data_IF_723009867800
#
_entry.id   IF_723009867800
#
_cell.length_a   1.000
_cell.length_b   1.000
_cell.length_c   1.000
_cell.angle_alpha   90.00
_cell.angle_beta   90.00
_cell.angle_gamma   90.00
#
_symmetry.space_group_name_H-M   'P 1'
#
loop_
_entity.id
_entity.type
_entity.pdbx_description
1 polymer ?
#
# COMPACT_ATOMS: atom_id res chain seq x y z
N UNK A 1 28.22 -5.87 16.32
CA UNK A 1 26.32 -5.33 16.51
C UNK A 1 26.10 -6.17 17.99
N UNK A 2 25.10 -5.97 18.76
CA UNK A 2 24.70 -6.45 19.83
C UNK A 2 23.47 -7.16 19.16
N UNK A 3 23.42 -8.68 19.36
CA UNK A 3 22.00 -9.49 19.02
C UNK A 3 21.16 -8.66 19.65
N UNK A 4 20.08 -8.44 18.86
CA UNK A 4 18.92 -7.67 18.93
C UNK A 4 18.48 -8.82 19.72
N UNK A 5 17.63 -9.22 20.92
CA UNK A 5 16.73 -10.03 21.29
C UNK A 5 15.38 -10.44 20.02
N UNK A 6 15.26 -11.28 19.81
CA UNK A 6 13.97 -11.94 19.14
C UNK A 6 12.92 -10.92 20.41
N UNK A 7 12.32 -10.41 19.22
CA UNK A 7 10.92 -9.77 20.11
C UNK A 7 9.94 -10.99 19.86
N UNK A 8 9.26 -11.48 21.25
CA UNK A 8 8.36 -12.01 21.17
C UNK A 8 6.56 -11.78 21.32
N UNK A 9 5.88 -12.34 20.07
CA UNK A 9 4.74 -11.40 19.53
C UNK A 9 4.00 -11.55 20.40
N UNK A 10 4.18 -12.07 21.62
CA UNK A 10 3.10 -12.17 23.14
C UNK A 10 3.46 -10.36 23.42
N UNK A 11 4.22 -10.03 23.36
CA UNK A 11 4.50 -8.63 23.85
C UNK A 11 4.44 -7.44 22.96
N UNK A 12 3.85 -7.61 21.48
CA UNK A 12 3.49 -6.75 20.54
C UNK A 12 1.88 -5.97 21.15
N UNK A 13 1.85 -5.16 20.87
CA UNK A 13 0.59 -4.87 21.10
C UNK A 13 0.11 -4.24 19.45
N UNK A 14 -0.83 -5.31 19.18
CA UNK A 14 -0.95 -5.83 17.68
C UNK A 14 -1.64 -5.09 16.98
N UNK A 15 -2.73 -4.40 18.18
CA UNK A 15 -4.30 -2.78 17.73
C UNK A 15 -3.13 -1.85 17.30
N UNK A 16 -2.03 -1.41 18.01
CA UNK A 16 -1.26 -0.61 17.33
C UNK A 16 -0.96 -0.34 16.25
N UNK A 17 -0.58 -1.42 15.55
CA UNK A 17 0.51 -1.84 14.11
C UNK A 17 -0.74 -1.94 12.58
N UNK A 18 -1.90 -1.80 13.41
CA UNK A 18 -2.93 -1.46 12.05
C UNK A 18 -2.70 -0.09 11.39
N UNK A 19 -2.68 0.53 12.22
CA UNK A 19 -2.28 2.53 11.68
C UNK A 19 -0.88 2.76 12.05
N UNK A 20 -0.24 3.47 11.01
CA UNK A 20 0.97 4.27 11.09
C UNK A 20 1.43 4.83 12.46
N UNK A 21 2.20 4.62 13.11
CA UNK A 21 2.36 5.16 14.69
C UNK A 21 3.58 6.94 14.34
N UNK A 22 2.91 7.76 15.50
CA UNK A 22 3.61 9.00 15.21
C UNK A 22 4.76 8.94 15.84
N UNK A 23 5.05 7.53 17.58
CA UNK A 23 5.91 7.18 17.53
C UNK A 23 6.85 6.00 16.65
N UNK A 24 6.63 5.95 15.66
CA UNK A 24 6.66 4.90 14.89
C UNK A 24 7.12 3.13 15.20
N UNK A 25 5.75 2.84 16.60
CA UNK A 25 5.89 1.83 17.31
C UNK A 25 5.91 1.08 16.29
N UNK A 26 5.14 0.98 15.00
CA UNK A 26 4.34 0.06 14.09
C UNK A 26 5.80 -0.54 12.91
N UNK A 27 6.04 0.24 12.90
CA UNK A 27 7.49 0.45 11.81
C UNK A 27 8.27 -0.45 12.66
N UNK A 28 9.15 -0.08 13.99
CA UNK A 28 10.57 -0.94 14.38
C UNK A 28 9.38 -2.22 14.90
N UNK A 29 8.76 -2.80 14.88
CA UNK A 29 7.71 -4.03 15.34
C UNK A 29 7.66 -4.37 13.87
N UNK A 30 7.49 -4.16 12.55
CA UNK A 30 7.49 -4.40 11.27
C UNK A 30 8.89 -4.57 10.49
N UNK A 31 10.01 -3.89 10.93
CA UNK A 31 11.39 -4.22 10.82
C UNK A 31 12.04 -4.95 11.40
N UNK A 32 11.63 -5.21 13.09
CA UNK A 32 12.14 -6.48 13.83
C UNK A 32 11.98 -7.65 13.32
N UNK A 33 10.41 -7.52 12.99
CA UNK A 33 9.82 -9.00 12.24
C UNK A 33 10.51 -9.44 10.86
N UNK A 34 11.02 -8.22 10.24
CA UNK A 34 11.40 -8.59 8.76
C UNK A 34 12.91 -8.87 8.75
N UNK A 35 13.83 -8.20 10.14
CA UNK A 35 15.04 -9.19 9.95
C UNK A 35 15.10 -10.19 10.86
N UNK A 36 14.21 -10.79 11.67
CA UNK A 36 14.40 -11.64 12.10
C UNK A 36 13.97 -13.01 10.65
N UNK A 37 13.33 -12.46 9.73
CA UNK A 37 13.10 -13.21 8.58
C UNK A 37 14.08 -13.27 7.86
N UNK A 38 15.07 -12.59 8.10
CA UNK A 38 16.63 -12.41 6.87
C UNK A 38 16.66 -10.97 6.42
N UNK A 39 15.39 -10.16 6.42
CA UNK A 39 15.90 -9.59 6.10
C UNK A 39 17.14 -7.81 6.51
N UNK A 40 18.03 -8.03 5.47
CA UNK A 40 19.30 -7.08 5.15
C UNK A 40 18.74 -5.53 4.67
N UNK A 41 18.58 -4.21 5.00
CA UNK A 41 18.46 -3.39 4.14
C UNK A 41 19.80 -3.07 3.57
N UNK A 42 20.11 -3.21 2.55
CA UNK A 42 20.99 -2.54 1.84
C UNK A 42 21.30 -0.79 2.02
N UNK A 43 22.27 -0.56 1.87
CA UNK A 43 22.81 0.46 1.73
C UNK A 43 22.50 1.14 0.38
N UNK A 44 22.14 3.20 0.08
CA UNK A 44 21.68 3.92 -0.70
C UNK A 44 22.93 3.72 -1.90
N UNK A 45 24.10 3.80 -0.89
CA UNK A 45 25.21 4.18 -2.24
C UNK A 45 25.13 5.26 -3.10
N UNK A 46 25.86 5.38 -3.75
CA UNK A 46 25.78 6.45 -5.07
C UNK A 46 24.55 6.39 -5.90
N UNK A 47 23.61 5.89 -5.59
CA UNK A 47 22.21 5.80 -6.51
C UNK A 47 21.53 7.34 -5.87
N UNK A 48 20.71 7.29 -7.25
CA UNK A 48 19.75 8.80 -6.87
C UNK A 48 18.64 8.18 -5.59
N UNK A 49 18.03 9.17 -4.83
CA UNK A 49 17.42 8.85 -3.56
C UNK A 49 16.11 9.97 -3.73
N UNK A 50 15.30 9.25 -2.66
CA UNK A 50 14.59 10.01 -2.16
C UNK A 50 13.92 10.03 -0.57
N UNK A 51 12.92 10.46 -0.51
CA UNK A 51 12.20 10.12 1.30
C UNK A 51 13.93 10.84 1.93
N UNK A 52 14.42 12.18 1.80
CA UNK A 52 15.51 12.85 2.31
C UNK A 52 16.91 11.68 2.70
N UNK A 53 17.08 11.10 1.17
CA UNK A 53 18.41 10.62 0.81
C UNK A 53 18.00 9.31 1.50
N UNK A 54 17.08 8.63 2.06
CA UNK A 54 16.91 7.06 2.72
C UNK A 54 16.47 6.17 1.77
N UNK A 55 15.80 6.01 0.75
CA UNK A 55 15.43 5.29 -0.22
C UNK A 55 15.98 5.55 -1.44
N UNK A 56 16.73 4.61 -2.05
CA UNK A 56 17.04 4.49 -2.93
C UNK A 56 16.45 4.08 -3.96
N UNK A 57 16.56 5.36 -5.81
CA UNK A 57 16.03 4.67 -7.13
C UNK A 57 16.85 4.00 -7.84
N UNK A 58 16.27 2.63 -7.61
CA UNK A 58 16.96 1.76 -8.43
C UNK A 58 16.38 0.86 -9.30
N UNK A 59 17.31 0.74 -10.66
CA UNK A 59 16.23 -0.14 -11.72
C UNK A 59 16.70 -1.78 -11.46
N UNK A 60 15.01 -2.68 -10.82
CA UNK A 60 15.48 -4.27 -10.90
C UNK A 60 15.72 -4.34 -12.11
N UNK A 61 17.32 -4.57 -12.54
CA UNK A 61 17.45 -5.26 -13.17
C UNK A 61 17.11 -6.81 -13.63
N UNK A 62 16.87 -7.82 -12.59
CA UNK A 62 16.44 -8.68 -12.81
C UNK A 62 14.71 -8.65 -13.47
N UNK A 63 14.25 -7.70 -13.19
CA UNK A 63 12.85 -7.90 -14.06
C UNK A 63 12.97 -7.52 -15.77
N UNK A 64 13.85 -6.93 -15.68
CA UNK A 64 14.14 -7.06 -17.42
C UNK A 64 14.80 -8.27 -18.18
N UNK A 65 15.75 -8.88 -17.41
CA UNK A 65 16.59 -9.84 -18.18
C UNK A 65 15.66 -11.50 -18.18
N UNK A 66 14.98 -11.44 -16.90
CA UNK A 66 13.81 -12.51 -16.94
C UNK A 66 12.48 -12.64 -17.90
N UNK A 67 12.52 -11.32 -18.45
CA UNK A 67 11.30 -10.94 -19.27
C UNK A 67 9.68 -10.68 -18.23
N UNK A 68 10.35 -10.59 -16.81
CA UNK A 68 9.36 -10.22 -15.89
C UNK A 68 8.30 -9.02 -15.96
N UNK A 69 8.91 -7.82 -16.63
CA UNK A 69 8.47 -7.20 -17.03
C UNK A 69 7.20 -7.20 -18.62
N UNK A 70 7.38 -8.37 -18.98
CA UNK A 70 6.75 -8.89 -19.87
C UNK A 70 5.37 -10.00 -19.17
N UNK A 71 5.39 -9.83 -17.71
CA UNK A 71 4.60 -10.38 -17.26
C UNK A 71 3.10 -9.31 -17.53
N UNK A 72 1.96 -9.53 -17.68
CA UNK A 72 1.07 -9.14 -18.79
C UNK A 72 0.58 -7.56 -18.02
N UNK A 73 0.62 -7.81 -17.04
CA UNK A 73 0.99 -6.03 -16.27
C UNK A 73 2.37 -4.99 -16.36
N UNK A 74 3.15 -5.21 -16.25
CA UNK A 74 4.39 -4.14 -17.13
C UNK A 74 4.73 -4.48 -18.54
N UNK A 75 4.05 -5.31 -19.56
CA UNK A 75 4.65 -4.96 -20.83
C UNK A 75 4.20 -3.76 -21.55
N UNK A 76 3.72 -2.63 -20.86
CA UNK A 76 3.76 -1.64 -21.80
C UNK A 76 4.42 -0.65 -20.72
N UNK A 77 5.24 -1.05 -19.37
CA UNK A 77 5.88 -0.24 -18.67
C UNK A 77 7.47 -0.34 -19.46
N UNK A 78 8.21 1.23 -19.41
CA UNK A 78 10.00 1.67 -19.75
C UNK A 78 10.72 2.14 -18.34
N UNK A 79 11.50 1.42 -18.32
CA UNK A 79 12.48 2.26 -17.30
C UNK A 79 12.29 4.16 -17.49
N UNK A 80 12.33 4.69 -16.18
CA UNK A 80 11.93 6.32 -16.34
C UNK A 80 13.41 6.87 -15.90
N UNK A 81 13.54 8.00 -15.77
CA UNK A 81 14.95 8.65 -15.51
C UNK A 81 14.12 8.87 -13.69
N UNK A 82 15.18 8.27 -12.99
CA UNK A 82 15.06 9.07 -11.23
C UNK A 82 14.80 9.82 -10.84
N UNK A 83 15.61 11.29 -11.95
CA UNK A 83 15.18 12.21 -11.72
C UNK A 83 13.96 13.17 -12.48
N UNK A 84 12.69 12.45 -12.45
CA UNK A 84 11.82 12.70 -12.69
C UNK A 84 10.64 13.30 -11.79
N UNK A 85 10.53 14.44 -12.63
CA UNK A 85 9.73 15.61 -11.03
C UNK A 85 8.75 15.05 -10.32
N UNK A 86 8.03 14.30 -10.95
CA UNK A 86 6.87 13.13 -10.16
C UNK A 86 7.53 12.50 -9.12
N UNK A 87 8.57 12.72 -9.25
CA UNK A 87 9.01 11.33 -7.44
C UNK A 87 9.14 12.53 -6.64
N UNK A 88 10.09 13.58 -6.99
CA UNK A 88 9.84 15.22 -5.68
C UNK A 88 8.79 15.16 -5.74
N UNK A 89 7.82 15.47 -6.51
CA UNK A 89 6.24 15.88 -6.39
C UNK A 89 5.45 14.73 -5.28
N UNK A 90 5.28 13.55 -5.62
CA UNK A 90 4.95 12.03 -5.09
C UNK A 90 5.24 12.52 -3.33
N UNK A 91 6.64 12.43 -3.18
CA UNK A 91 7.48 12.35 -2.00
C UNK A 91 7.13 13.46 -1.38
N UNK A 92 6.74 15.01 -1.82
CA UNK A 92 5.76 15.83 -0.86
C UNK A 92 4.29 15.40 -0.44
N UNK A 93 3.51 14.77 -1.36
CA UNK A 93 2.58 14.71 -1.11
C UNK A 93 2.50 13.33 0.31
N UNK A 94 3.56 12.25 0.47
CA UNK A 94 3.30 11.41 1.36
C UNK A 94 3.63 11.89 2.45
N UNK A 95 4.74 13.56 2.30
CA UNK A 95 4.89 14.13 3.64
C UNK A 95 3.94 15.01 4.48
N UNK A 96 2.85 14.76 3.97
CA UNK A 96 1.86 15.16 4.45
C UNK A 96 0.92 14.29 5.31
N UNK A 97 1.47 12.91 5.30
CA UNK A 97 1.10 12.54 6.79
C UNK A 97 2.65 11.79 6.77
N UNK A 98 3.33 12.36 7.95
CA UNK A 98 4.28 12.53 8.44
C UNK A 98 4.43 11.10 9.20
N UNK A 99 3.95 10.31 9.80
CA UNK A 99 3.97 8.82 10.26
C UNK A 99 4.33 8.34 8.86
N UNK A 100 3.56 7.92 8.01
CA UNK A 100 3.77 7.11 6.66
C UNK A 100 5.39 7.32 6.14
N UNK A 101 5.50 8.88 6.00
CA UNK A 101 6.56 8.86 5.15
C UNK A 101 7.94 8.75 5.53
N UNK A 102 8.06 8.58 7.30
CA UNK A 102 8.94 7.77 8.12
C UNK A 102 8.74 6.31 8.19
N UNK A 103 7.91 5.74 7.68
CA UNK A 103 7.45 4.21 7.90
C UNK A 103 7.88 4.22 6.34
N UNK A 104 8.15 5.05 5.12
CA UNK A 104 8.70 4.84 4.42
C UNK A 104 9.71 4.98 3.84
N UNK A 105 10.94 5.85 5.10
CA UNK A 105 12.26 5.97 4.66
C UNK A 105 12.68 4.84 5.85
N UNK A 106 11.86 4.19 6.78
CA UNK A 106 12.92 2.84 7.23
C UNK A 106 12.62 1.71 7.06
N UNK A 107 11.27 1.54 6.62
CA UNK A 107 11.08 0.19 5.35
C UNK A 107 11.69 -0.13 4.23
N UNK A 108 11.49 0.95 3.55
CA UNK A 108 11.48 0.40 2.16
C UNK A 108 13.34 1.03 1.63
N UNK A 109 13.86 0.28 1.30
CA UNK A 109 15.01 0.25 0.96
C UNK A 109 15.52 1.18 -0.92
N UNK A 110 14.19 0.25 -1.46
CA UNK A 110 14.49 1.10 -2.89
C UNK A 110 13.42 0.82 -3.82
N UNK A 111 13.27 1.87 -4.64
CA UNK A 111 12.00 1.82 -5.75
C UNK A 111 12.86 1.87 -7.01
N UNK A 112 12.14 0.90 -8.28
CA UNK A 112 12.32 0.72 -9.37
C UNK A 112 11.36 1.97 -9.91
N UNK A 113 11.47 2.73 -10.90
CA UNK A 113 10.61 3.81 -11.69
C UNK A 113 9.93 3.45 -12.70
N UNK A 114 8.92 3.34 -13.04
CA UNK A 114 8.82 3.08 -14.82
C UNK A 114 7.69 4.08 -15.32
N UNK A 115 8.07 4.42 -16.55
CA UNK A 115 6.82 5.32 -17.38
C UNK A 115 5.79 4.19 -18.06
N UNK A 116 4.63 4.06 -17.93
CA UNK A 116 3.86 3.59 -18.95
C UNK A 116 3.81 4.19 -20.05
N UNK A 117 3.19 3.46 -21.14
CA UNK A 117 3.74 4.19 -22.72
C UNK A 117 2.43 4.06 -23.82
N UNK A 118 1.37 3.56 -23.46
CA UNK A 118 0.15 3.38 -24.29
C UNK A 118 -0.46 4.49 -24.22
N UNK A 119 -0.55 4.89 -25.49
CA UNK A 119 -1.23 6.43 -25.68
C UNK A 119 -2.56 6.40 -25.02
N UNK A 120 -2.91 8.00 -24.27
CA UNK A 120 -3.66 7.99 -23.63
C UNK A 120 -5.48 7.95 -24.07
N UNK A 121 -6.20 7.17 -25.00
CA UNK A 121 -7.46 7.30 -25.15
C UNK A 121 -8.26 6.62 -24.12
N UNK A 122 -8.02 5.50 -23.30
CA UNK A 122 -8.90 4.85 -22.65
C UNK A 122 -8.37 4.60 -21.57
N UNK A 123 -9.17 5.74 -20.71
CA UNK A 123 -8.71 5.63 -18.96
C UNK A 123 -7.17 5.68 -18.54
N UNK A 124 -6.94 7.13 -18.02
CA UNK A 124 -6.04 7.64 -17.20
C UNK A 124 -5.90 7.09 -16.13
N UNK A 125 -7.49 7.13 -15.44
CA UNK A 125 -7.56 6.56 -13.87
C UNK A 125 -7.09 5.15 -13.30
N UNK A 126 -7.12 4.39 -15.00
CA UNK A 126 -7.08 3.13 -14.20
C UNK A 126 -5.32 1.93 -14.56
N UNK A 127 -4.06 2.94 -14.92
CA UNK A 127 -2.90 2.46 -14.93
C UNK A 127 -1.97 2.72 -14.13
N UNK A 128 -2.43 2.68 -12.43
CA UNK A 128 -0.82 2.56 -11.37
C UNK A 128 -0.74 1.06 -11.76
N UNK A 129 0.41 0.45 -12.20
CA UNK A 129 0.66 -0.91 -12.13
C UNK A 129 1.69 -0.61 -10.53
N UNK A 130 1.85 -1.61 -9.66
CA UNK A 130 2.87 -1.93 -8.94
C UNK A 130 3.06 -3.20 -8.50
N UNK A 131 4.16 -3.48 -8.00
CA UNK A 131 4.45 -4.68 -7.11
C UNK A 131 5.63 -4.78 -6.35
N UNK A 132 5.81 -5.89 -5.40
CA UNK A 132 7.20 -6.15 -4.97
C UNK A 132 8.11 -5.94 -6.06
N UNK A 133 9.76 -5.93 -5.48
CA UNK A 133 11.04 -5.69 -6.57
C UNK A 133 11.35 -7.08 -6.15
N UNK A 134 12.03 -7.69 -7.23
CA UNK A 134 12.36 -9.15 -7.14
C UNK A 134 13.26 -9.67 -5.27
N UNK A 135 13.91 -8.14 -5.03
CA UNK A 135 14.77 -8.50 -3.47
C UNK A 135 13.78 -9.00 -2.15
N UNK A 136 12.28 -8.86 -2.71
CA UNK A 136 11.60 -9.03 -1.75
C UNK A 136 11.35 -7.40 -0.56
N UNK A 137 11.65 -8.05 0.43
CA UNK A 137 10.83 -6.96 1.70
C UNK A 137 11.85 -5.80 1.37
N UNK A 138 11.29 -4.56 1.13
CA UNK A 138 11.37 -3.06 1.43
C UNK A 138 11.93 -2.83 -0.20
N UNK A 139 11.57 -3.80 -1.39
CA UNK A 139 11.29 -3.13 -2.50
C UNK A 139 10.88 -3.37 -3.05
N UNK A 140 10.20 -2.48 -4.33
CA UNK A 140 9.56 -2.09 -4.83
C UNK A 140 9.29 -1.75 -6.50
N UNK A 141 8.08 -1.99 -7.28
CA UNK A 141 8.28 -0.86 -8.92
C UNK A 141 6.82 -0.42 -8.61
N UNK A 142 6.89 0.54 -9.82
CA UNK A 142 5.71 1.76 -10.06
C UNK A 142 6.14 2.58 -10.86
N UNK A 143 4.66 2.57 -11.64
CA UNK A 143 4.76 3.88 -12.48
C UNK A 143 4.14 4.95 -11.71
N UNK A 144 4.73 6.09 -12.87
CA UNK A 144 5.09 7.07 -11.72
C UNK A 144 4.21 8.71 -13.23
N UNK A 145 3.64 7.86 -14.18
CA UNK A 145 3.28 9.13 -15.03
C UNK A 145 2.24 10.03 -14.16
N UNK A 146 1.86 10.16 -13.01
CA UNK A 146 1.14 11.23 -12.48
C UNK A 146 1.70 11.20 -11.06
N UNK A 147 1.86 12.58 -10.64
CA UNK A 147 2.91 12.33 -9.19
C UNK A 147 1.70 11.56 -7.87
N UNK A 148 0.20 12.08 -7.99
CA UNK A 148 -0.90 11.68 -6.84
C UNK A 148 -0.59 10.29 -6.67
N UNK A 149 -0.99 9.59 -8.01
CA UNK A 149 -1.12 8.03 -8.07
C UNK A 149 0.17 7.66 -7.73
N UNK A 150 1.34 8.04 -8.23
CA UNK A 150 2.80 7.54 -8.19
C UNK A 150 2.91 7.52 -5.93
N UNK A 151 2.02 8.79 -5.36
CA UNK A 151 2.09 8.98 -4.01
C UNK A 151 1.08 7.86 -3.13
N UNK A 152 0.03 7.94 -3.72
CA UNK A 152 -0.94 6.62 -3.62
C UNK A 152 -0.37 4.76 -3.34
N UNK A 153 0.91 4.62 -5.02
CA UNK A 153 1.10 3.54 -4.77
C UNK A 153 2.54 3.24 -3.90
N UNK A 154 2.86 4.15 -3.74
CA UNK A 154 4.60 4.27 -2.61
C UNK A 154 3.85 3.48 -0.80
N UNK A 155 2.30 4.35 -1.05
CA UNK A 155 1.62 3.57 0.73
C UNK A 155 1.17 3.12 0.51
N UNK A 156 0.77 2.22 -0.79
CA UNK A 156 0.10 1.02 -0.73
C UNK A 156 1.38 -0.63 -0.97
N UNK A 157 1.98 0.16 -1.49
CA UNK A 157 3.51 -1.14 -1.19
C UNK A 157 3.75 -1.25 0.00
N UNK A 158 4.16 -0.25 0.77
CA UNK A 158 4.00 0.08 2.24
C UNK A 158 3.42 -0.79 3.28
N UNK A 159 2.03 -0.75 2.83
CA UNK A 159 0.95 -1.36 3.67
C UNK A 159 1.42 -2.82 3.17
N UNK A 160 1.58 -3.48 1.85
CA UNK A 160 2.13 -4.71 1.75
C UNK A 160 3.33 -5.27 2.23
N UNK A 161 4.39 -4.67 2.35
CA UNK A 161 5.25 -5.04 2.90
C UNK A 161 5.13 -5.03 4.50
N UNK A 162 4.52 -4.29 5.13
CA UNK A 162 3.93 -4.32 6.71
C UNK A 162 3.29 -5.91 7.16
N UNK A 163 2.15 -5.55 6.15
CA UNK A 163 1.49 -7.13 5.84
C UNK A 163 2.34 -8.42 6.13
N UNK A 164 3.22 -8.42 5.21
CA UNK A 164 4.53 -9.19 4.94
C UNK A 164 5.46 -9.39 6.10
N UNK A 165 5.83 -8.65 6.42
CA UNK A 165 6.31 -8.73 7.95
C UNK A 165 5.74 -9.44 9.20
N UNK A 166 3.92 -9.22 8.80
CA UNK A 166 3.51 -9.58 10.23
C UNK A 166 2.98 -10.73 9.53
N UNK A 167 3.35 -11.67 8.88
CA UNK A 167 3.24 -13.21 8.42
C UNK A 167 2.30 -12.88 7.63
N UNK A 168 1.48 -12.18 6.74
CA UNK A 168 0.43 -11.97 5.95
C UNK A 168 0.91 -12.27 4.47
N UNK A 169 0.98 -13.52 3.85
CA UNK A 169 1.39 -13.21 2.26
C UNK A 169 -0.01 -13.01 1.54
N UNK A 170 0.38 -12.77 0.32
CA UNK A 170 -0.89 -12.80 -0.25
C UNK A 170 -1.51 -13.77 -0.72
N UNK A 171 -1.28 -14.66 -0.40
CA UNK A 171 -1.96 -16.33 -0.71
C UNK A 171 -1.78 -17.00 0.53
N UNK A 172 -1.22 -16.99 1.69
CA UNK A 172 -1.40 -17.15 2.87
C UNK A 172 -0.68 -16.62 3.70
N UNK A 173 -1.44 -16.99 5.09
CA UNK A 173 -0.93 -16.44 6.38
C UNK A 173 -0.11 -17.37 7.07
N UNK A 174 1.05 -17.41 7.90
CA UNK A 174 1.33 -17.71 8.93
C UNK A 174 1.17 -17.06 10.45
N UNK A 175 -0.13 -16.47 10.26
CA UNK A 175 -0.44 -15.57 11.46
C UNK A 175 -1.63 -14.68 10.96
N UNK A 176 -2.63 -13.88 11.64
CA UNK A 176 -3.76 -12.99 11.99
C UNK A 176 -4.64 -13.62 11.02
N UNK A 177 -4.62 -14.07 9.83
CA UNK A 177 -5.55 -15.13 9.47
C UNK A 177 -5.60 -16.64 9.64
N UNK A 178 -6.11 -17.27 9.90
CA UNK A 178 -6.79 -18.50 9.87
C UNK A 178 -7.48 -19.34 8.88
N UNK A 179 -8.08 -18.86 7.99
CA UNK A 179 -8.96 -19.32 6.74
C UNK A 179 -7.64 -19.88 6.04
N UNK A 180 -8.03 -21.13 5.45
CA UNK A 180 -7.41 -21.81 4.37
C UNK A 180 -7.13 -21.45 3.30
N UNK A 181 -5.92 -21.30 2.96
CA UNK A 181 -5.74 -20.76 1.02
C UNK A 181 -7.17 -21.06 0.23
N UNK A 182 -7.19 -22.12 0.22
CA UNK A 182 -8.67 -22.92 -0.61
C UNK A 182 -9.64 -22.34 -0.47
N UNK A 183 -10.25 -21.41 1.06
CA UNK A 183 -11.33 -20.67 1.30
C UNK A 183 -11.22 -19.63 0.29
N UNK A 184 -12.04 -19.27 -0.43
CA UNK A 184 -12.35 -18.33 -1.56
C UNK A 184 -13.11 -17.30 -1.25
N UNK A 185 -13.00 -15.84 -1.29
CA UNK A 185 -13.94 -14.45 -0.94
C UNK A 185 -13.87 -13.92 -2.08
N UNK A 186 -14.96 -12.69 -2.11
CA UNK A 186 -14.86 -11.66 -3.38
C UNK A 186 -14.07 -10.63 -3.09
N UNK A 187 -13.12 -10.31 -3.64
CA UNK A 187 -12.46 -9.06 -3.50
C UNK A 187 -12.84 -7.63 -3.83
N UNK A 188 -12.23 -6.92 -2.94
CA UNK A 188 -12.80 -5.24 -3.29
C UNK A 188 -12.27 -4.87 -4.53
N UNK A 189 -10.97 -5.85 -5.58
CA UNK A 189 -9.98 -5.20 -6.11
C UNK A 189 -10.09 -6.54 -7.59
N UNK A 190 -10.48 -7.38 -7.20
CA UNK A 190 -9.65 -8.62 -8.30
C UNK A 190 -11.61 -8.76 -8.09
N UNK A 191 -11.96 -8.75 -9.83
CA UNK A 191 -13.11 -8.92 -10.65
C UNK A 191 -13.49 -10.01 -11.27
N UNK A 192 -12.10 -10.62 -11.43
CA UNK A 192 -12.37 -12.04 -12.25
C UNK A 192 -12.18 -13.25 -11.40
N UNK A 193 -12.12 -13.09 -10.18
CA UNK A 193 -11.48 -14.22 -9.64
C UNK A 193 -11.59 -14.28 -8.33
N UNK A 194 -12.47 -15.17 -7.51
CA UNK A 194 -12.19 -14.95 -5.99
C UNK A 194 -10.84 -15.17 -5.55
N UNK A 195 -10.81 -14.28 -4.56
CA UNK A 195 -9.35 -14.59 -3.62
C UNK A 195 -9.35 -15.46 -2.50
N UNK A 196 -8.22 -16.07 -1.65
CA UNK A 196 -7.83 -16.12 -0.46
C UNK A 196 -8.36 -14.70 0.72
N UNK A 197 -8.51 -14.92 1.74
CA UNK A 197 -9.09 -14.00 2.77
C UNK A 197 -7.73 -13.21 3.29
N UNK A 198 -6.22 -13.62 3.27
CA UNK A 198 -5.26 -12.80 3.32
C UNK A 198 -4.89 -11.62 2.26
N UNK A 199 -5.32 -12.30 0.75
CA UNK A 199 -5.27 -11.00 -0.38
C UNK A 199 -6.72 -10.60 -0.01
N UNK A 200 -8.10 -10.70 0.52
CA UNK A 200 -8.87 -9.69 1.23
C UNK A 200 -8.35 -8.33 2.22
N UNK A 201 -7.41 -8.98 3.08
CA UNK A 201 -6.82 -8.50 3.85
C UNK A 201 -5.61 -7.23 3.40
N UNK A 202 -5.08 -7.54 2.41
CA UNK A 202 -4.24 -7.15 1.89
C UNK A 202 -4.88 -6.14 0.82
N UNK A 203 -6.10 -6.02 0.39
CA UNK A 203 -6.64 -5.25 -0.60
C UNK A 203 -7.36 -4.55 0.25
N UNK A 204 -7.90 -4.46 1.44
CA UNK A 204 -8.55 -3.86 2.32
C UNK A 204 -7.07 -2.58 2.92
N UNK A 205 -6.01 -3.33 3.71
CA UNK A 205 -4.91 -2.55 4.26
C UNK A 205 -4.51 -1.27 3.44
N UNK A 206 -4.04 -2.12 2.64
CA UNK A 206 -3.34 -1.08 1.32
C UNK A 206 -4.57 0.05 0.83
N UNK A 207 -5.50 -0.44 0.31
CA UNK A 207 -6.65 0.92 0.11
C UNK A 207 -7.33 2.09 1.38
N UNK A 208 -7.09 1.57 2.51
CA UNK A 208 -7.26 1.91 3.88
C UNK A 208 -5.74 3.27 3.77
N UNK A 209 -4.95 2.51 3.42
CA UNK A 209 -3.51 3.66 3.30
C UNK A 209 -3.94 4.24 2.38
N UNK A 210 -4.06 4.29 1.32
CA UNK A 210 -4.42 4.74 0.01
C UNK A 210 -5.46 6.14 0.46
N UNK A 211 -6.83 5.40 0.90
CA UNK A 211 -7.59 7.13 1.62
C UNK A 211 -7.22 7.71 2.13
N UNK A 212 -6.70 7.13 3.52
CA UNK A 212 -5.95 8.26 4.58
C UNK A 212 -4.76 9.42 3.59
N UNK A 213 -3.64 8.95 2.97
CA UNK A 213 -3.17 9.53 2.19
C UNK A 213 -4.06 10.81 0.95
N UNK A 214 -4.90 10.56 0.53
CA UNK A 214 -5.95 11.18 -0.23
C UNK A 214 -6.21 12.30 0.62
N UNK A 215 -6.95 11.78 1.82
CA UNK A 215 -7.26 13.09 2.70
C UNK A 215 -6.89 13.67 3.38
N UNK A 216 -5.37 13.31 3.43
CA UNK A 216 -4.46 14.56 3.61
C UNK A 216 -3.86 15.63 2.54
N UNK A 217 -3.50 14.89 1.51
CA UNK A 217 -3.62 15.65 0.59
C UNK A 217 -4.79 16.55 0.20
N UNK A 218 -5.98 16.47 0.15
CA UNK A 218 -6.95 17.19 0.12
C UNK A 218 -7.47 18.45 1.02
N UNK A 219 -6.87 18.03 2.37
CA UNK A 219 -7.03 18.78 3.77
C UNK A 219 -5.31 19.76 3.79
N UNK A 220 -4.59 19.52 2.75
CA UNK A 220 -3.25 20.35 2.84
C UNK A 220 -3.37 21.78 2.37
N UNK A 221 -4.66 22.26 1.44
CA UNK A 221 -5.33 22.74 0.69
C UNK A 221 -3.63 22.96 -0.29
N UNK A 222 -3.47 21.63 -1.19
CA UNK A 222 -2.63 21.80 -2.25
C UNK A 222 -2.72 22.76 -3.56
N UNK A 223 -1.84 23.31 -3.87
CA UNK A 223 -2.09 24.20 -5.29
C UNK A 223 -2.03 23.72 -6.55
N UNK A 224 -1.81 22.10 -6.47
CA UNK A 224 -2.17 21.33 -8.05
C UNK A 224 -3.51 21.07 -8.08
N UNK A 225 -3.96 21.24 -8.56
CA UNK A 225 -5.94 20.85 -8.93
C UNK A 225 -5.73 20.06 -9.61
N UNK A 226 -4.92 19.09 -10.41
CA UNK A 226 -4.88 17.71 -10.75
C UNK A 226 -4.82 16.73 -10.19
N UNK A 227 -3.90 17.24 -9.19
CA UNK A 227 -3.74 16.00 -8.18
C UNK A 227 -4.80 16.04 -7.03
N UNK A 228 -5.02 17.07 -6.57
CA UNK A 228 -6.31 17.74 -5.88
C UNK A 228 -7.68 16.83 -6.31
N UNK A 229 -7.85 17.19 -7.48
CA UNK A 229 -8.84 15.84 -8.11
C UNK A 229 -9.10 14.93 -8.46
N UNK A 230 -7.42 14.11 -8.63
CA UNK A 230 -7.22 13.08 -8.26
C UNK A 230 -7.38 12.49 -7.30
N UNK A 231 -6.86 12.85 -6.12
CA UNK A 231 -7.26 12.33 -4.73
C UNK A 231 -8.55 12.33 -4.03
N UNK A 232 -9.75 13.65 -4.47
CA UNK A 232 -10.68 13.22 -4.66
C UNK A 232 -11.72 12.79 -5.10
N UNK A 233 -11.36 11.84 -6.42
CA UNK A 233 -11.82 11.04 -7.57
C UNK A 233 -11.38 9.65 -6.46
N UNK A 234 -10.35 9.36 -6.24
CA UNK A 234 -9.62 8.08 -5.57
C UNK A 234 -10.75 8.17 -4.07
N UNK A 235 -10.83 8.83 -3.54
CA UNK A 235 -11.76 8.05 -2.43
C UNK A 235 -13.45 8.53 -2.62
N UNK A 236 -13.78 8.91 -3.89
CA UNK A 236 -15.09 8.40 -4.26
C UNK A 236 -15.22 7.31 -4.42
N UNK A 237 -14.13 6.38 -5.35
CA UNK A 237 -14.11 5.19 -5.69
C UNK A 237 -13.65 4.02 -4.63
N UNK A 238 -12.99 4.32 -3.76
CA UNK A 238 -11.99 3.67 -2.55
C UNK A 238 -13.25 3.63 -1.18
N UNK A 239 -13.74 4.63 -1.34
CA UNK A 239 -14.69 4.40 0.00
C UNK A 239 -15.58 3.01 0.25
N UNK A 240 -16.05 3.02 -0.98
CA UNK A 240 -17.57 2.08 -1.41
C UNK A 240 -16.64 0.89 -1.09
N UNK A 241 -15.34 0.70 -1.79
CA UNK A 241 -14.91 -0.82 -1.95
C UNK A 241 -14.09 -1.37 -0.73
N UNK A 242 -13.92 -0.43 0.69
CA UNK A 242 -12.90 -0.41 1.74
C UNK A 242 -14.49 -1.19 2.53
N UNK A 243 -15.37 -0.52 2.28
CA UNK A 243 -17.36 -1.04 2.95
C UNK A 243 -17.30 -2.12 2.76
N UNK A 244 -17.40 -2.63 1.51
CA UNK A 244 -17.58 -3.75 1.06
C UNK A 244 -16.48 -4.65 1.45
N UNK A 245 -14.86 -4.43 1.83
CA UNK A 245 -13.72 -5.30 1.99
C UNK A 245 -13.69 -5.04 3.34
N UNK A 246 -14.43 -4.68 4.21
CA UNK A 246 -14.78 -4.59 5.50
C UNK A 246 -15.78 -5.36 5.87
N UNK A 247 -16.90 -5.54 5.34
CA UNK A 247 -18.20 -6.31 5.60
C UNK A 247 -17.60 -8.21 5.74
N UNK A 248 -16.69 -8.17 3.89
CA UNK A 248 -16.02 -9.52 4.12
C UNK A 248 -15.48 -9.82 5.12
N UNK A 249 -14.32 -8.79 5.27
CA UNK A 249 -13.81 -9.54 6.89
C UNK A 249 -14.23 -9.14 8.18
N UNK A 250 -15.24 -8.65 8.38
CA UNK A 250 -15.98 -8.94 9.54
C UNK A 250 -17.05 -10.50 9.71
N UNK A 251 -17.30 -10.84 8.65
CA UNK A 251 -18.19 -11.69 8.68
C UNK A 251 -17.61 -12.88 8.37
N UNK A 252 -16.59 -13.36 7.38
CA UNK A 252 -15.87 -14.55 6.77
C UNK A 252 -14.52 -14.33 7.66
N UNK A 253 -13.70 -13.78 8.11
CA UNK A 253 -12.19 -14.07 8.71
C UNK A 253 -12.43 -14.70 9.85
N UNK A 254 -11.58 -15.74 9.80
CA UNK A 254 -11.01 -16.25 10.89
C UNK A 254 -9.66 -16.11 11.36
N UNK A 255 -9.52 -15.33 12.64
CA UNK A 255 -8.10 -14.61 12.89
C UNK A 255 -7.92 -15.84 14.44
N UNK A 256 -6.79 -15.41 14.74
CA UNK A 256 -5.67 -15.46 16.36
C UNK A 256 -5.84 -14.28 16.81
N UNK A 257 -5.67 -15.13 17.91
CA UNK A 257 -5.47 -14.13 19.17
C UNK A 257 -4.94 -12.39 18.94
N UNK A 258 -3.73 -12.56 17.67
CA UNK A 258 -3.05 -12.00 17.22
C UNK A 258 -4.05 -10.91 16.41
N UNK A 259 -4.22 -11.76 15.16
CA UNK A 259 -5.34 -11.02 13.74
C UNK A 259 -6.24 -10.29 14.80
N UNK A 260 -7.27 -11.35 15.98
CA UNK A 260 -8.47 -9.97 16.36
C UNK A 260 -7.91 -8.67 16.91
N UNK A 261 -6.63 -8.78 18.14
CA UNK A 261 -6.07 -7.16 17.90
C UNK A 261 -5.91 -6.88 16.52
N UNK A 262 -5.04 -6.83 15.98
CA UNK A 262 -4.58 -6.34 15.03
C UNK A 262 -6.39 -6.00 13.90
N UNK A 263 -6.81 -6.45 13.73
CA UNK A 263 -8.34 -6.46 13.22
C UNK A 263 -9.03 -5.51 13.76
N UNK A 264 -9.22 -5.51 15.05
CA UNK A 264 -9.93 -4.71 16.05
C UNK A 264 -9.48 -2.73 15.40
N UNK A 265 -7.87 -2.61 15.57
CA UNK A 265 -7.49 -1.47 15.22
C UNK A 265 -7.77 -1.53 14.20
N UNK A 266 -7.23 -2.24 12.86
CA UNK A 266 -7.73 -1.76 10.99
C UNK A 266 -9.38 -1.55 11.09
N UNK A 267 -10.09 -2.23 11.79
CA UNK A 267 -11.71 -1.40 11.90
C UNK A 267 -11.90 -0.01 12.51
N UNK A 268 -10.87 0.11 13.59
CA UNK A 268 -11.30 1.46 14.39
C UNK A 268 -10.87 2.49 13.31
N UNK A 269 -9.50 2.31 12.69
CA UNK A 269 -9.17 3.13 11.55
C UNK A 269 -9.98 3.43 10.43
N UNK A 270 -10.28 2.33 9.99
CA UNK A 270 -11.13 2.24 8.81
C UNK A 270 -12.55 3.13 9.02
N UNK A 271 -13.00 2.88 10.11
CA UNK A 271 -14.38 3.74 10.27
C UNK A 271 -14.06 5.27 10.75
N UNK A 272 -12.94 5.66 11.42
CA UNK A 272 -12.56 6.99 11.33
C UNK A 272 -12.10 7.17 9.84
N UNK A 273 -11.51 6.87 8.52
CA UNK A 273 -11.57 6.83 7.41
C UNK A 273 -12.94 7.09 6.57
N UNK A 274 -13.81 6.44 7.44
CA UNK A 274 -15.15 6.34 6.50
C UNK A 274 -15.95 7.56 6.69
N UNK A 275 -15.69 8.13 8.23
CA UNK A 275 -16.11 9.47 8.79
C UNK A 275 -15.41 10.62 7.96
N UNK A 276 -14.26 10.57 7.95
CA UNK A 276 -13.53 11.86 7.65
C UNK A 276 -14.14 12.09 5.73
N UNK A 277 -13.65 10.33 5.38
CA UNK A 277 -14.26 10.59 3.73
C UNK A 277 -15.02 11.35 3.03
N UNK A 278 -16.10 10.70 3.88
CA UNK A 278 -17.43 10.93 3.26
C UNK A 278 -18.07 12.65 3.54
N UNK A 279 -17.40 13.06 4.43
CA UNK A 279 -17.39 14.57 5.17
C UNK A 279 -16.76 15.51 4.31
N UNK A 280 -15.72 14.62 3.40
CA UNK A 280 -14.83 15.27 2.22
C UNK A 280 -15.61 15.07 1.16
N UNK A 281 -16.22 13.95 0.74
CA UNK A 281 -16.94 13.91 -0.58
C UNK A 281 -18.58 14.88 -0.45
N UNK A 282 -18.88 15.19 1.10
CA UNK A 282 -19.93 15.77 1.08
C UNK A 282 -19.68 17.23 0.83
N UNK A 283 -18.51 17.54 1.25
CA UNK A 283 -17.86 19.26 1.46
C UNK A 283 -17.74 19.60 -0.31
N UNK A 284 -17.57 18.54 -1.09
CA UNK A 284 -17.34 19.00 -2.53
C UNK A 284 -18.65 18.36 -3.19
N UNK A 285 -19.65 17.98 -2.99
CA UNK A 285 -20.81 17.67 -3.57
C UNK A 285 -20.58 16.58 -4.51
N UNK A 286 -19.31 15.37 -4.42
CA UNK A 286 -19.01 14.11 -4.91
C UNK A 286 -19.40 13.06 -4.64
N UNK A 287 -20.74 12.65 -4.95
CA UNK A 287 -21.27 11.53 -5.45
C UNK A 287 -20.28 10.00 -5.16
N UNK A 288 -20.28 9.38 -3.93
CA UNK A 288 -19.24 7.97 -3.90
C UNK A 288 -19.88 7.40 -4.80
N UNK A 289 -19.08 6.31 -5.97
CA UNK A 289 -19.36 5.65 -7.01
C UNK A 289 -19.70 4.40 -6.45
N UNK A 290 -21.20 4.01 -6.64
CA UNK A 290 -21.38 2.58 -5.98
C UNK A 290 -20.65 1.36 -6.41
N UNK A 291 -20.27 0.41 -5.72
CA UNK A 291 -19.76 -0.64 -5.75
C UNK A 291 -20.37 -1.89 -5.81
N UNK A 292 -20.95 -2.75 -6.64
CA UNK A 292 -21.17 -3.77 -6.59
C UNK A 292 -20.03 -4.67 -7.30
N UNK A 293 -19.97 -5.53 -6.63
CA UNK A 293 -19.10 -6.85 -6.46
C UNK A 293 -19.13 -7.78 -8.41
N UNK A 294 -18.55 -7.88 -9.47
CA UNK A 294 -19.08 -8.32 -10.62
C UNK A 294 -19.49 -10.15 -10.35
N UNK A 295 -18.89 -10.71 -9.32
CA UNK A 295 -19.44 -11.89 -9.03
C UNK A 295 -20.30 -12.06 -8.08
N UNK A 296 -21.59 -11.01 -7.22
CA UNK A 296 -22.59 -11.36 -6.63
C UNK A 296 -23.61 -10.99 -7.70
N UNK A 297 -23.95 -12.41 -7.83
CA UNK A 297 -25.17 -12.68 -8.72
C UNK A 297 -26.09 -13.58 -7.71
#
# INVERSE_FOLDING_TARGET
>A
MKHETPLNPSQIEWERLAEPQTDQYDTFVALNLAKQAGYVRSEVGNSPTFFDGQVALRPDQSLYENNTIQSIAFKDCVPADPNHPNVSIATEFVRLWQPAFKQFQLLMESVTVVNYIRKEEEDFMLRVISGYGSKGFGTMIATMNNPAYFAGTLVHELAHHKLRAFGVQMEQASRIILNSPAQLFHSPVRYDSLRPMSAVLHAQYAFTHISELNIRMINSNMDDEISFESAKESLSVNLPKLEFGLQILNKDAILDDYGDQFFCGLKKWTESIFQRGYAILDRFKIEPQTFIHPLSN
#
